data_IF_218062823630
#
_entry.id   IF_218062823630
#
_cell.length_a   1.000
_cell.length_b   1.000
_cell.length_c   1.000
_cell.angle_alpha   90.00
_cell.angle_beta   90.00
_cell.angle_gamma   90.00
#
_symmetry.space_group_name_H-M   'P 1'
#
loop_
_entity.id
_entity.type
_entity.pdbx_description
1 polymer ?
#
# COMPACT_ATOMS: atom_id res chain seq x y z
N UNK A 1 25.51 0.20 20.48
CA UNK A 1 25.26 1.27 19.53
C UNK A 1 25.98 0.87 17.90
N UNK A 2 25.09 0.65 17.09
CA UNK A 2 25.68 0.48 15.97
C UNK A 2 25.18 1.19 14.96
N UNK A 3 26.09 1.60 13.64
CA UNK A 3 26.02 2.15 12.83
C UNK A 3 26.74 1.77 11.22
N UNK A 4 25.51 2.46 10.65
CA UNK A 4 26.19 1.79 9.06
C UNK A 4 25.62 3.07 8.10
N UNK A 5 26.72 3.14 7.41
CA UNK A 5 26.90 4.28 6.22
C UNK A 5 26.11 3.68 5.45
N UNK A 6 24.79 4.60 4.85
CA UNK A 6 24.53 3.84 3.08
C UNK A 6 25.25 5.25 2.26
N UNK A 7 25.79 3.78 0.96
CA UNK A 7 26.07 4.53 -0.10
C UNK A 7 26.83 3.65 -1.35
N UNK A 8 27.21 4.43 -1.49
CA UNK A 8 28.53 3.45 -3.04
C UNK A 8 29.50 2.76 -2.09
N UNK A 9 30.05 3.99 -1.61
CA UNK A 9 31.33 3.47 -0.62
C UNK A 9 30.96 4.31 1.12
N UNK A 10 29.83 2.99 1.40
CA UNK A 10 28.98 2.80 2.45
C UNK A 10 29.52 1.29 3.66
N UNK A 11 29.44 1.03 4.76
CA UNK A 11 29.54 0.04 5.02
C UNK A 11 28.26 -0.87 5.29
N UNK A 12 27.66 -0.63 4.58
CA UNK A 12 26.11 -1.61 4.85
C UNK A 12 26.90 -3.10 4.12
N UNK A 13 25.71 -4.11 4.75
CA UNK A 13 26.30 -5.54 4.13
C UNK A 13 25.93 -5.46 3.03
N UNK A 14 25.51 -4.95 1.77
CA UNK A 14 25.07 -5.14 0.55
C UNK A 14 25.91 -4.14 -0.10
N UNK A 15 26.01 -4.37 -1.63
CA UNK A 15 26.94 -3.51 -2.63
C UNK A 15 25.86 -2.36 -3.41
N UNK A 16 25.89 -1.14 -3.57
CA UNK A 16 25.21 -0.28 -3.97
C UNK A 16 25.94 0.80 -5.05
N UNK A 17 25.54 0.35 -6.22
CA UNK A 17 26.75 0.73 -7.23
C UNK A 17 25.19 1.55 -8.51
N UNK A 18 24.33 1.84 -7.98
CA UNK A 18 23.66 3.16 -8.53
C UNK A 18 24.01 4.44 -8.74
N UNK A 19 24.29 4.73 -9.82
CA UNK A 19 24.48 6.10 -10.09
C UNK A 19 23.87 7.31 -9.66
N UNK A 20 22.40 7.22 -8.75
CA UNK A 20 21.88 8.20 -7.95
C UNK A 20 22.05 8.22 -6.64
N UNK A 21 23.21 7.12 -6.22
CA UNK A 21 23.22 7.09 -4.74
C UNK A 21 24.56 7.94 -4.60
N UNK A 22 24.75 8.91 -3.82
CA UNK A 22 26.18 9.09 -3.05
C UNK A 22 26.89 8.75 -2.58
N UNK A 23 28.31 8.46 -2.23
CA UNK A 23 29.29 8.17 -1.79
C UNK A 23 29.37 7.31 -0.42
N UNK A 24 28.60 8.73 0.11
CA UNK A 24 28.07 8.59 1.53
C UNK A 24 26.71 9.06 1.95
N UNK A 25 25.74 8.38 1.83
CA UNK A 25 24.33 8.72 1.49
C UNK A 25 23.81 9.41 2.58
N UNK A 26 23.43 8.20 3.01
CA UNK A 26 22.40 8.40 4.42
C UNK A 26 23.38 7.34 5.80
N UNK A 27 22.43 7.63 6.82
CA UNK A 27 23.44 7.12 7.96
C UNK A 27 21.77 6.16 8.64
N UNK A 28 22.30 5.18 9.14
CA UNK A 28 21.43 4.68 9.97
C UNK A 28 22.14 4.50 11.06
N UNK A 29 21.27 4.62 12.12
CA UNK A 29 21.96 4.50 13.95
C UNK A 29 20.97 3.53 14.38
N UNK A 30 21.40 2.70 15.35
CA UNK A 30 20.64 1.76 15.80
C UNK A 30 21.19 2.03 17.60
N UNK A 31 20.58 2.43 18.41
CA UNK A 31 21.45 3.26 20.26
C UNK A 31 20.79 1.51 20.61
N UNK A 32 21.55 1.29 21.67
CA UNK A 32 21.70 0.44 22.97
C UNK A 32 19.93 0.34 23.34
N UNK A 33 19.20 1.18 22.96
CA UNK A 33 17.82 0.95 23.35
C UNK A 33 16.88 0.42 22.27
N UNK A 34 17.40 -0.14 20.78
CA UNK A 34 17.23 -0.80 20.21
C UNK A 34 16.29 0.37 19.12
N UNK A 35 16.55 1.96 19.04
CA UNK A 35 15.89 2.89 18.53
C UNK A 35 16.66 2.73 17.21
N UNK A 36 16.17 2.80 16.63
CA UNK A 36 16.63 3.30 14.56
C UNK A 36 16.10 4.82 14.21
N UNK A 37 17.44 5.25 13.66
CA UNK A 37 17.43 6.86 13.10
C UNK A 37 17.98 6.49 12.07
N UNK A 38 17.32 7.25 11.19
CA UNK A 38 18.16 7.34 9.48
C UNK A 38 18.15 8.92 9.33
N UNK A 39 19.08 9.29 8.91
CA UNK A 39 19.72 10.54 8.44
C UNK A 39 20.52 10.66 7.19
N UNK A 40 19.72 11.60 6.63
CA UNK A 40 20.58 12.11 5.26
C UNK A 40 21.73 13.08 5.33
N UNK A 41 22.87 12.27 4.37
CA UNK A 41 24.41 13.32 4.36
C UNK A 41 24.29 14.24 3.57
N UNK A 42 23.31 14.98 3.51
CA UNK A 42 23.47 16.06 2.50
C UNK A 42 23.64 15.59 0.75
N UNK A 43 23.04 14.14 0.91
CA UNK A 43 22.82 13.73 -0.47
C UNK A 43 22.18 14.39 -2.01
N UNK A 44 22.97 14.11 -2.68
CA UNK A 44 22.53 15.07 -4.21
C UNK A 44 21.13 14.73 -4.48
N UNK A 45 20.66 13.67 -4.47
CA UNK A 45 19.39 13.27 -4.87
C UNK A 45 18.37 13.00 -3.70
N UNK A 46 19.08 12.91 -2.44
CA UNK A 46 18.08 12.85 -1.38
C UNK A 46 17.68 11.62 -0.74
N UNK A 47 17.07 11.36 0.37
CA UNK A 47 16.81 10.48 1.04
C UNK A 47 15.17 10.33 1.16
N UNK A 48 14.80 9.05 0.72
CA UNK A 48 13.30 9.22 1.20
C UNK A 48 12.79 7.60 1.58
N UNK A 49 11.56 7.65 3.00
CA UNK A 49 10.93 6.89 3.20
C UNK A 49 9.67 6.24 2.66
N UNK A 50 9.18 4.94 2.83
CA UNK A 50 7.42 4.97 2.73
C UNK A 50 6.71 5.09 3.50
N UNK A 51 5.82 6.30 3.20
CA UNK A 51 4.60 6.45 4.23
C UNK A 51 3.75 5.45 4.50
N UNK A 52 2.64 5.64 5.22
CA UNK A 52 1.64 4.69 5.62
C UNK A 52 0.58 4.81 4.32
N UNK A 53 0.72 5.87 3.30
CA UNK A 53 -0.30 5.79 2.11
C UNK A 53 0.66 5.09 0.83
N UNK A 54 1.92 4.64 1.39
CA UNK A 54 2.39 4.10 0.06
C UNK A 54 3.64 5.07 -0.88
N UNK A 55 3.21 6.02 -0.18
CA UNK A 55 3.92 7.52 -1.01
C UNK A 55 5.30 7.46 -0.33
N UNK A 56 6.33 7.57 -1.14
CA UNK A 56 7.61 8.07 -1.09
C UNK A 56 7.82 9.42 -0.55
N UNK A 57 8.30 9.29 0.61
CA UNK A 57 8.77 11.18 1.28
C UNK A 57 9.96 11.24 1.71
N UNK A 58 10.75 12.49 1.13
CA UNK A 58 11.89 12.94 1.48
C UNK A 58 12.27 13.22 3.27
N UNK A 59 13.59 12.88 3.34
CA UNK A 59 13.52 13.21 4.67
C UNK A 59 15.26 13.49 5.06
N UNK A 60 15.23 14.47 5.80
CA UNK A 60 16.76 15.14 6.73
C UNK A 60 17.14 13.86 7.44
N UNK A 61 16.16 13.87 8.56
CA UNK A 61 16.16 12.36 10.16
C UNK A 61 15.24 12.25 10.28
N UNK A 62 15.17 10.68 10.48
CA UNK A 62 13.28 10.37 11.21
C UNK A 62 14.32 9.11 12.01
N UNK A 63 13.01 9.10 12.74
CA UNK A 63 12.85 7.85 13.97
C UNK A 63 12.36 6.70 12.58
N UNK A 64 12.90 5.79 12.62
CA UNK A 64 12.49 4.43 11.66
C UNK A 64 12.06 3.02 12.97
N UNK A 65 11.64 2.30 11.86
CA UNK A 65 10.97 0.92 12.49
C UNK A 65 12.33 -0.13 11.63
N UNK A 66 12.50 -1.63 11.96
CA UNK A 66 12.81 -1.89 11.31
C UNK A 66 12.32 -2.43 9.86
N UNK A 67 10.92 -2.28 9.78
CA UNK A 67 10.12 -2.37 8.50
C UNK A 67 10.28 -1.08 7.57
N UNK A 68 10.72 -0.07 7.85
CA UNK A 68 10.89 0.90 7.14
C UNK A 68 11.51 0.81 5.37
N UNK A 69 10.62 1.54 4.31
CA UNK A 69 11.05 0.98 3.24
C UNK A 69 11.91 2.23 2.80
N UNK A 70 13.08 2.22 2.64
CA UNK A 70 14.18 3.82 2.30
C UNK A 70 14.49 3.46 0.87
N UNK A 71 14.44 4.20 0.15
CA UNK A 71 14.92 4.96 -1.20
C UNK A 71 15.95 5.86 -0.92
N UNK A 72 17.68 5.77 -1.40
CA UNK A 72 18.59 6.55 -1.53
C UNK A 72 18.15 6.86 -3.02
N UNK A 73 18.22 8.07 -3.45
CA UNK A 73 18.55 8.93 -4.77
C UNK A 73 16.90 8.13 -5.04
N UNK A 74 16.75 8.77 -6.88
CA UNK A 74 15.48 8.85 -7.20
C UNK A 74 15.09 7.47 -7.28
N UNK A 75 13.61 7.31 -7.40
CA UNK A 75 12.57 6.19 -7.22
C UNK A 75 12.86 4.87 -8.51
N UNK A 76 14.06 5.67 -9.39
CA UNK A 76 13.75 4.65 -10.71
C UNK A 76 14.81 4.01 -10.51
N UNK A 77 15.63 3.18 -11.46
CA UNK A 77 16.94 1.88 -11.63
C UNK A 77 18.20 2.97 -11.24
N UNK A 78 18.41 4.12 -10.97
CA UNK A 78 19.67 4.97 -10.42
C UNK A 78 19.49 5.47 -8.83
N UNK A 79 18.60 4.55 -8.30
CA UNK A 79 18.08 4.63 -6.95
C UNK A 79 18.22 3.37 -6.03
N UNK A 80 18.57 3.14 -4.80
CA UNK A 80 18.77 1.61 -4.24
C UNK A 80 17.32 1.77 -2.87
N UNK A 81 16.48 0.79 -3.45
CA UNK A 81 15.78 0.61 -2.24
C UNK A 81 15.64 -0.64 -1.55
N UNK A 82 15.43 -0.63 -0.49
CA UNK A 82 15.41 -1.73 0.50
C UNK A 82 14.61 -1.21 1.92
N UNK A 83 14.24 -2.56 2.67
CA UNK A 83 13.88 -2.38 4.29
C UNK A 83 15.15 -1.95 5.22
N UNK A 84 14.71 -1.59 6.07
CA UNK A 84 16.05 -0.89 7.40
C UNK A 84 16.37 -2.11 8.09
N UNK A 85 15.31 -3.41 7.80
CA UNK A 85 16.15 -4.89 8.45
C UNK A 85 16.97 -5.37 8.00
N UNK A 86 17.22 -5.03 6.79
CA UNK A 86 17.82 -5.60 5.73
C UNK A 86 19.81 -5.39 6.15
N UNK A 87 19.97 -4.32 6.97
CA UNK A 87 21.45 -4.11 7.62
C UNK A 87 21.76 -4.73 8.16
N UNK A 88 20.89 -5.44 9.01
CA UNK A 88 21.03 -6.65 9.97
C UNK A 88 21.05 -7.87 9.71
N UNK A 89 20.11 -8.26 8.86
CA UNK A 89 19.34 -9.66 8.31
C UNK A 89 20.03 -9.94 6.69
N UNK A 90 20.44 -10.83 6.83
CA UNK A 90 21.16 -11.81 5.19
C UNK A 90 19.93 -12.02 4.15
N UNK A 91 19.09 -12.39 5.08
CA UNK A 91 17.93 -13.51 4.47
C UNK A 91 16.53 -12.17 4.16
N UNK A 92 15.39 -12.39 3.49
CA UNK A 92 14.51 -11.61 3.57
C UNK A 92 12.89 -12.04 3.82
N UNK A 93 13.16 -13.50 4.87
CA UNK A 93 11.89 -13.88 5.12
C UNK A 93 11.12 -12.99 6.46
N UNK A 94 11.69 -12.13 7.16
CA UNK A 94 11.21 -11.24 7.97
C UNK A 94 10.25 -10.04 6.83
N UNK A 95 10.83 -9.71 6.07
CA UNK A 95 10.35 -9.02 4.79
C UNK A 95 9.17 -9.54 4.18
N UNK A 96 9.33 -10.98 3.70
CA UNK A 96 8.12 -11.63 3.13
C UNK A 96 7.16 -11.71 4.51
N UNK A 97 7.02 -12.50 5.35
CA UNK A 97 6.08 -12.37 6.13
C UNK A 97 5.96 -11.11 6.52
N UNK A 98 6.40 -9.62 6.50
CA UNK A 98 5.62 -8.52 6.98
C UNK A 98 4.90 -8.05 5.56
N UNK A 99 5.56 -8.67 4.09
CA UNK A 99 4.40 -8.04 3.07
C UNK A 99 3.47 -9.06 2.60
N UNK A 100 3.51 -10.21 3.28
CA UNK A 100 2.18 -11.69 3.48
C UNK A 100 0.90 -10.55 4.53
N UNK A 101 1.32 -10.73 5.48
CA UNK A 101 0.55 -9.93 7.01
C UNK A 101 0.06 -8.71 6.11
N UNK A 102 0.16 -7.25 5.26
CA UNK A 102 0.15 -6.80 4.18
C UNK A 102 -0.75 -6.74 3.09
N UNK A 103 -0.74 -8.03 3.06
CA UNK A 103 -1.45 -8.60 1.81
C UNK A 103 -3.07 -8.83 2.62
N UNK A 104 -2.86 -9.78 3.68
CA UNK A 104 -4.00 -10.24 4.41
C UNK A 104 -5.12 -8.84 4.86
N UNK A 105 -4.11 -7.80 5.53
CA UNK A 105 -4.88 -6.01 5.20
C UNK A 105 -5.58 -6.13 4.44
N UNK A 106 -5.22 -5.69 3.09
CA UNK A 106 -5.69 -5.58 1.85
C UNK A 106 -6.80 -6.52 1.68
N UNK A 107 -6.85 -7.65 1.68
CA UNK A 107 -7.93 -8.57 1.56
C UNK A 107 -8.79 -8.59 2.38
N UNK A 108 -9.19 -8.65 3.93
CA UNK A 108 -9.65 -7.97 4.71
C UNK A 108 -10.49 -6.34 4.53
N UNK A 109 -9.79 -5.93 3.80
CA UNK A 109 -10.04 -4.24 3.54
C UNK A 109 -11.37 -4.38 2.54
N UNK A 110 -10.71 -5.22 1.36
CA UNK A 110 -11.57 -5.78 0.36
C UNK A 110 -12.85 -6.25 0.06
N UNK A 111 -12.65 -7.12 1.14
CA UNK A 111 -13.58 -7.87 1.63
C UNK A 111 -14.99 -7.40 2.26
N UNK A 112 -14.62 -6.39 3.75
CA UNK A 112 -15.99 -5.71 4.17
C UNK A 112 -15.61 -4.64 3.53
N UNK A 113 -15.65 -4.26 2.18
CA UNK A 113 -15.72 -3.35 0.97
C UNK A 113 -17.21 -3.90 0.50
N UNK A 114 -16.80 -4.97 0.04
CA UNK A 114 -17.73 -5.80 -0.94
C UNK A 114 -18.96 -5.88 0.18
N UNK A 115 -18.79 -6.76 0.93
CA UNK A 115 -20.21 -6.76 2.26
C UNK A 115 -21.14 -5.89 2.55
N UNK A 116 -20.27 -4.92 2.60
CA UNK A 116 -21.47 -3.24 2.70
C UNK A 116 -21.62 -3.13 1.61
N UNK A 117 -21.25 -3.10 0.22
CA UNK A 117 -22.04 -2.90 -0.83
C UNK A 117 -22.94 -3.91 -1.06
N UNK A 118 -22.62 -5.64 -0.70
CA UNK A 118 -23.74 -5.73 -0.90
C UNK A 118 -25.26 -5.89 0.14
N UNK A 119 -25.41 -5.58 1.50
CA UNK A 119 -25.42 -4.88 2.08
C UNK A 119 -26.76 -3.88 2.12
N UNK A 120 -25.64 -2.91 1.27
CA UNK A 120 -26.65 -1.57 1.08
C UNK A 120 -27.37 -1.45 -0.27
N UNK A 121 -27.03 -2.48 -1.13
CA UNK A 121 -27.20 -3.00 -2.44
C UNK A 121 -28.71 -3.66 -2.09
N UNK A 122 -29.09 -4.75 -0.92
CA UNK A 122 -29.95 -5.22 -0.71
C UNK A 122 -31.19 -4.19 0.15
N UNK A 123 -30.55 -3.79 0.93
CA UNK A 123 -31.49 -2.46 1.72
C UNK A 123 -32.14 -1.42 0.38
N UNK A 124 -31.76 -1.19 -0.34
CA UNK A 124 -31.93 -0.09 -1.75
C UNK A 124 -32.98 -1.49 -2.28
N UNK A 125 -32.55 -2.01 -2.99
CA UNK A 125 -33.42 -3.03 -3.13
C UNK A 125 -35.00 -3.80 -2.48
N UNK A 126 -34.84 -3.57 -1.40
CA UNK A 126 -35.97 -3.78 -0.95
C UNK A 126 -36.83 -2.35 -0.34
N UNK A 127 -36.23 -1.17 -0.04
CA UNK A 127 -36.64 0.30 0.19
C UNK A 127 -37.83 0.17 -1.38
N UNK A 128 -37.13 -0.25 -2.73
CA UNK A 128 -37.68 -0.25 -4.24
C UNK A 128 -38.43 -0.94 -3.93
N UNK A 129 -38.78 -2.38 -3.57
CA UNK A 129 -40.16 -3.50 -3.65
C UNK A 129 -40.97 -2.37 -2.74
N UNK A 130 -40.56 -2.06 -1.63
CA UNK A 130 -41.74 -1.72 -1.07
C UNK A 130 -42.56 -0.56 -1.25
N UNK A 131 -41.42 0.21 -1.67
CA UNK A 131 -42.42 1.66 -2.74
C UNK A 131 -43.31 1.07 -4.05
N UNK A 132 -43.14 0.28 -4.38
CA UNK A 132 -43.73 -0.66 -5.44
C UNK A 132 -44.63 -1.15 -4.86
N UNK A 133 -45.05 -2.08 -3.96
CA UNK A 133 -46.08 -2.33 -3.21
C UNK A 133 -47.09 -1.23 -2.62
N UNK A 134 -46.33 -0.64 -2.11
CA UNK A 134 -47.37 0.65 -1.60
C UNK A 134 -47.75 1.73 -2.84
N UNK A 135 -47.79 1.20 -4.59
CA UNK A 135 -47.78 2.17 -5.08
C UNK A 135 -49.46 1.37 -5.83
N UNK A 136 -49.56 -0.26 -5.84
CA UNK A 136 -50.31 -1.07 -5.98
C UNK A 136 -51.41 -1.23 -4.71
N UNK A 137 -51.23 -0.67 -3.74
CA UNK A 137 -51.97 -0.75 -2.72
C UNK A 137 -52.56 0.95 -2.45
N UNK A 138 -52.11 1.66 -2.69
CA UNK A 138 -52.96 3.14 -3.08
C UNK A 138 -53.30 3.12 -4.11
N UNK A 139 -54.37 2.86 -5.24
CA UNK A 139 -55.42 3.25 -5.76
C UNK A 139 -55.48 4.27 -6.20
N UNK A 140 -55.19 5.03 -7.41
CA UNK A 140 -55.78 6.94 -7.80
C UNK A 140 -55.11 7.60 -7.21
N UNK A 141 -53.88 8.10 -7.42
CA UNK A 141 -54.00 10.10 -6.82
C UNK A 141 -52.59 10.40 -6.38
N UNK A 142 -51.90 11.72 -6.60
CA UNK A 142 -51.24 12.10 -6.32
C UNK A 142 -49.84 11.44 -5.78
N UNK A 143 -50.35 10.75 -4.64
CA UNK A 143 -49.59 10.03 -3.89
C UNK A 143 -48.54 8.56 -4.35
N UNK A 144 -49.14 8.13 -5.50
CA UNK A 144 -49.06 6.96 -5.96
C UNK A 144 -47.90 7.26 -7.20
N UNK A 145 -48.08 8.58 -7.71
CA UNK A 145 -47.06 9.05 -8.93
C UNK A 145 -45.65 9.51 -8.00
N UNK A 146 -45.87 9.88 -6.72
CA UNK A 146 -44.82 10.20 -6.15
C UNK A 146 -44.01 8.97 -5.77
N UNK A 147 -44.54 8.24 -5.55
CA UNK A 147 -43.89 6.75 -4.94
C UNK A 147 -42.80 5.77 -5.79
N UNK A 148 -44.15 6.18 -6.99
CA UNK A 148 -43.13 5.27 -8.44
C UNK A 148 -41.92 6.67 -8.77
N UNK A 149 -42.23 7.42 -8.68
CA UNK A 149 -40.71 8.47 -8.86
C UNK A 149 -40.07 8.54 -7.70
N UNK A 150 -40.21 8.55 -6.33
CA UNK A 150 -39.15 7.95 -5.33
C UNK A 150 -38.13 6.82 -5.42
N UNK A 151 -39.08 5.49 -5.85
CA UNK A 151 -38.58 4.81 -6.05
C UNK A 151 -37.75 4.47 -7.25
N UNK A 152 -37.84 5.23 -8.13
CA UNK A 152 -36.71 5.43 -9.43
C UNK A 152 -35.95 6.46 -9.09
N UNK A 153 -35.70 7.58 -8.94
CA UNK A 153 -34.87 8.14 -8.02
C UNK A 153 -33.82 7.52 -7.12
N UNK A 154 -34.28 6.56 -6.51
CA UNK A 154 -33.62 5.99 -5.37
C UNK A 154 -32.68 4.77 -6.05
N UNK A 155 -33.49 4.34 -7.19
CA UNK A 155 -32.09 3.91 -8.24
C UNK A 155 -31.57 3.90 -8.54
N UNK A 156 -31.34 5.11 -9.11
CA UNK A 156 -30.64 5.90 -10.18
C UNK A 156 -29.77 6.13 -9.49
N UNK A 157 -30.23 6.83 -7.98
CA UNK A 157 -29.09 7.93 -7.30
C UNK A 157 -28.46 6.09 -6.93
N UNK A 158 -28.73 5.55 -6.50
CA UNK A 158 -27.69 3.88 -5.95
C UNK A 158 -26.80 3.29 -7.35
N UNK A 159 -26.76 3.64 -8.47
CA UNK A 159 -25.87 3.27 -9.70
C UNK A 159 -24.97 4.42 -9.90
N UNK A 160 -25.42 5.79 -9.51
CA UNK A 160 -24.16 6.73 -9.59
C UNK A 160 -23.11 6.89 -8.34
N UNK A 161 -23.92 7.11 -7.15
CA UNK A 161 -22.64 7.00 -6.30
C UNK A 161 -22.78 5.84 -5.28
N UNK A 162 -22.61 4.30 -5.48
CA UNK A 162 -22.14 2.98 -5.95
C UNK A 162 -21.63 2.32 -7.23
N UNK A 163 -20.03 3.28 -7.26
CA UNK A 163 -19.36 2.23 -8.07
C UNK A 163 -18.29 1.30 -7.32
N UNK A 164 -18.82 0.48 -7.19
CA UNK A 164 -17.60 -0.60 -6.46
C UNK A 164 -16.59 -0.81 -7.01
N UNK A 165 -16.00 -0.51 -8.33
CA UNK A 165 -15.32 -1.21 -9.82
C UNK A 165 -14.36 0.60 -9.02
N UNK A 166 -14.38 1.44 -8.91
CA UNK A 166 -13.70 2.68 -8.69
C UNK A 166 -12.41 2.19 -6.56
N UNK A 167 -13.44 1.92 -6.24
CA UNK A 167 -13.23 1.54 -4.77
C UNK A 167 -12.12 0.47 -4.89
N UNK A 168 -12.29 -0.67 -6.06
CA UNK A 168 -11.81 -1.58 -5.70
C UNK A 168 -9.96 -1.49 -6.68
N UNK A 169 -9.93 -0.39 -7.87
CA UNK A 169 -9.08 0.08 -8.44
C UNK A 169 -8.53 0.83 -7.47
N UNK A 170 -8.94 1.73 -6.70
CA UNK A 170 -8.36 2.71 -5.31
C UNK A 170 -7.23 1.20 -4.75
N UNK A 171 -8.09 0.79 -4.34
CA UNK A 171 -7.28 -0.20 -3.14
C UNK A 171 -6.39 -1.05 -4.15
N UNK A 172 -6.53 -1.49 -4.78
CA UNK A 172 -5.60 -2.00 -6.30
C UNK A 172 -4.08 -1.47 -6.42
N UNK A 173 -4.16 -0.23 -6.77
CA UNK A 173 -3.33 1.04 -6.85
C UNK A 173 -2.46 1.31 -5.77
N UNK A 174 -3.25 1.33 -4.31
CA UNK A 174 -2.54 1.57 -3.06
C UNK A 174 -1.64 0.03 -2.85
N UNK A 175 -2.17 -1.06 -3.00
CA UNK A 175 -1.74 -2.30 -2.48
C UNK A 175 -0.12 -2.66 -3.62
N UNK A 176 -0.38 -2.08 -5.08
CA UNK A 176 0.94 -2.38 -5.98
C UNK A 176 2.05 -1.29 -5.10
N UNK A 177 1.73 -0.64 -4.71
CA UNK A 177 2.85 0.72 -4.06
C UNK A 177 4.00 0.15 -3.12
N UNK A 178 3.04 -1.08 -2.59
CA UNK A 178 4.01 -1.79 -1.86
C UNK A 178 4.58 -3.26 -1.92
N UNK A 179 4.42 -3.88 -3.27
CA UNK A 179 4.58 -4.64 -4.02
C UNK A 179 6.01 -4.77 -4.38
N UNK A 180 7.24 -3.61 -3.79
CA UNK A 180 8.71 -3.73 -4.26
C UNK A 180 9.11 -5.07 -4.13
N UNK A 181 10.29 -5.87 -4.42
CA UNK A 181 10.95 -6.68 -3.78
C UNK A 181 12.17 -6.48 -2.96
N UNK A 182 12.12 -7.05 -1.62
CA UNK A 182 12.90 -6.49 -0.48
C UNK A 182 14.68 -6.58 -1.03
N UNK A 183 15.01 -7.55 -1.72
CA UNK A 183 16.18 -7.29 -2.31
C UNK A 183 16.56 -6.53 -2.92
N UNK A 184 17.64 -5.40 -2.57
CA UNK A 184 17.90 -4.05 -2.95
C UNK A 184 18.31 -4.31 -4.63
N UNK A 185 18.73 -5.17 -5.16
CA UNK A 185 18.92 -5.94 -6.71
C UNK A 185 18.86 -6.06 -7.35
N UNK A 186 17.60 -6.25 -7.02
CA UNK A 186 16.08 -7.15 -8.16
C UNK A 186 15.62 -5.77 -8.81
N UNK A 187 14.91 -4.83 -7.46
CA UNK A 187 14.18 -3.64 -8.16
C UNK A 187 12.82 -4.57 -8.83
N UNK A 188 12.27 -5.41 -8.93
CA UNK A 188 10.85 -6.40 -9.47
C UNK A 188 9.64 -5.99 -8.68
N UNK A 189 8.92 -5.70 -9.11
CA UNK A 189 7.47 -5.68 -8.50
C UNK A 189 7.08 -7.32 -8.46
N UNK A 190 6.47 -7.74 -7.16
CA UNK A 190 6.26 -8.55 -6.74
C UNK A 190 4.53 -8.49 -7.13
N UNK A 191 4.28 -9.86 -7.83
CA UNK A 191 2.88 -10.39 -8.03
C UNK A 191 2.19 -10.60 -5.77
N UNK A 192 1.25 -10.98 -5.90
CA UNK A 192 0.70 -11.71 -4.36
C UNK A 192 0.94 -12.77 -4.77
N UNK A 193 0.40 -13.40 -5.42
CA UNK A 193 1.18 -14.74 -5.93
C UNK A 193 2.74 -15.09 -5.16
N UNK A 194 3.60 -14.14 -5.48
CA UNK A 194 5.00 -13.91 -5.02
C UNK A 194 5.32 -13.81 -3.61
N UNK A 195 4.55 -13.38 -3.10
CA UNK A 195 4.51 -12.71 -1.59
C UNK A 195 4.06 -13.69 -0.82
N UNK A 196 2.82 -14.01 -1.02
CA UNK A 196 1.97 -15.58 -0.35
C UNK A 196 3.12 -16.57 -0.47
N UNK A 197 4.15 -17.18 -1.73
CA UNK A 197 5.34 -18.20 -1.54
C UNK A 197 6.10 -17.27 -0.76
N UNK A 198 6.23 -16.60 -0.69
CA UNK A 198 7.64 -15.76 0.14
C UNK A 198 8.83 -16.05 -0.39
N UNK A 199 9.01 -15.41 -1.86
CA UNK A 199 9.68 -15.91 -2.88
C UNK A 199 9.58 -14.66 -4.04
N UNK A 200 10.49 -13.90 -4.22
CA UNK A 200 10.82 -13.59 -5.98
C UNK A 200 10.66 -14.16 -7.20
N UNK A 201 9.76 -13.95 -8.10
CA UNK A 201 9.74 -14.82 -9.45
C UNK A 201 10.84 -14.51 -10.12
N UNK A 202 11.46 -13.28 -9.85
CA UNK A 202 13.00 -12.94 -10.52
C UNK A 202 13.89 -13.36 -10.12
N UNK A 203 14.55 -13.01 -8.95
CA UNK A 203 16.05 -12.80 -7.81
C UNK A 203 15.47 -13.85 -7.26
N UNK A 204 14.71 -15.13 -7.38
CA UNK A 204 14.47 -16.10 -5.92
C UNK A 204 14.77 -16.10 -4.71
N UNK A 205 14.77 -14.83 -4.23
CA UNK A 205 15.24 -14.33 -2.73
C UNK A 205 14.18 -14.39 -2.23
N UNK A 206 13.90 -15.42 -0.95
CA UNK A 206 13.11 -15.51 0.03
C UNK A 206 13.52 -16.07 1.61
#
# INVERSE_FOLDING_TARGET
MKQFILGTEGNQPFEIKQTGVSHQHARVTIDDNGVWTLEDLNSTNGTFVRDENGDMRRVGTLVITPMTFICLGPSNANGCSFYAIHLQNKNFVEEFEYLNQLEDEFDAKAESSEVMAKRLRLLIASASLIALVGSFVVQHGPLQLMLLRLGSAVSLLSTIFFNPGEKKKKLQGEREKFHACPNPKCANILKSRDIRMMQCSKCKCG
#
